data_IF_571375433561
#
_entry.id   IF_571375433561
#
_cell.length_a   1.000
_cell.length_b   1.000
_cell.length_c   1.000
_cell.angle_alpha   90.00
_cell.angle_beta   90.00
_cell.angle_gamma   90.00
#
_symmetry.space_group_name_H-M   'P 1'
#
loop_
_entity.id
_entity.type
_entity.pdbx_description
1 polymer ?
#
# COMPACT_ATOMS: atom_id res chain seq x y z
N UNK A 1 51.68 -65.43 2.68
CA UNK A 1 52.05 -66.35 0.96
C UNK A 1 53.03 -64.96 0.32
N UNK A 2 53.93 -65.74 0.02
CA UNK A 2 55.18 -64.83 -0.08
C UNK A 2 55.48 -64.38 -1.67
N UNK A 3 56.68 -63.31 -1.22
CA UNK A 3 57.87 -63.14 -2.35
C UNK A 3 57.62 -62.78 -3.82
N UNK A 4 57.94 -62.00 -4.82
CA UNK A 4 59.41 -62.36 -5.02
C UNK A 4 59.73 -60.85 -5.74
N UNK A 5 61.10 -60.32 -5.19
CA UNK A 5 62.85 -60.51 -5.51
C UNK A 5 62.85 -60.58 -7.09
N UNK A 6 63.27 -59.28 -7.73
CA UNK A 6 64.29 -59.02 -8.93
C UNK A 6 64.51 -60.44 -9.66
N UNK A 7 65.07 -59.62 -10.96
CA UNK A 7 66.22 -59.12 -11.11
C UNK A 7 66.43 -58.46 -12.93
N UNK A 8 67.63 -57.81 -12.47
CA UNK A 8 68.32 -56.92 -13.86
C UNK A 8 67.89 -57.85 -15.36
N UNK A 9 68.35 -56.50 -16.35
CA UNK A 9 69.20 -57.30 -17.64
C UNK A 9 69.18 -56.10 -18.34
N UNK A 10 70.03 -55.33 -18.93
CA UNK A 10 70.97 -55.65 -19.71
C UNK A 10 71.18 -54.24 -21.05
N UNK A 11 71.90 -53.62 -20.90
CA UNK A 11 72.31 -52.95 -22.36
C UNK A 11 72.26 -53.12 -23.51
N UNK A 12 71.69 -52.74 -24.29
CA UNK A 12 72.32 -52.17 -26.05
C UNK A 12 71.07 -51.64 -27.64
N UNK A 13 71.85 -50.44 -27.27
CA UNK A 13 72.48 -49.67 -28.77
C UNK A 13 71.31 -50.68 -30.26
N UNK A 14 70.15 -49.83 -30.61
CA UNK A 14 70.33 -49.43 -32.01
C UNK A 14 69.84 -48.27 -32.32
N UNK A 15 70.22 -47.02 -33.22
CA UNK A 15 69.71 -45.89 -33.47
C UNK A 15 68.23 -46.13 -34.50
N UNK A 16 67.13 -45.45 -34.43
CA UNK A 16 66.42 -45.20 -35.84
C UNK A 16 65.79 -43.82 -35.11
N UNK A 17 66.19 -42.61 -36.15
CA UNK A 17 65.61 -41.47 -36.52
C UNK A 17 64.21 -41.61 -37.14
N UNK A 18 63.13 -40.93 -35.71
CA UNK A 18 61.72 -40.53 -36.42
C UNK A 18 61.62 -39.46 -36.38
N UNK A 19 61.49 -38.35 -37.12
CA UNK A 19 60.82 -36.93 -37.13
C UNK A 19 59.39 -36.97 -36.69
N UNK A 20 58.80 -36.08 -35.48
CA UNK A 20 58.10 -35.99 -35.20
C UNK A 20 57.33 -34.93 -34.40
N UNK A 21 56.74 -33.19 -34.97
CA UNK A 21 56.39 -32.58 -34.47
C UNK A 21 55.57 -32.32 -33.60
N UNK A 22 55.68 -32.12 -32.48
CA UNK A 22 54.75 -31.81 -31.38
C UNK A 22 55.39 -30.06 -30.84
N UNK A 23 54.54 -29.30 -31.52
CA UNK A 23 54.50 -27.78 -31.04
C UNK A 23 53.40 -28.02 -29.40
N UNK A 24 54.28 -28.28 -28.30
CA UNK A 24 53.27 -27.59 -27.03
C UNK A 24 52.77 -26.34 -27.15
N UNK A 25 51.82 -26.30 -28.09
CA UNK A 25 50.61 -24.78 -27.79
C UNK A 25 50.29 -24.82 -25.91
N UNK A 26 50.66 -24.51 -25.42
CA UNK A 26 49.81 -23.92 -24.30
C UNK A 26 48.87 -22.69 -24.53
N UNK A 27 47.85 -23.15 -25.10
CA UNK A 27 46.57 -22.62 -25.18
C UNK A 27 46.50 -22.06 -23.51
N UNK A 28 46.93 -20.78 -23.16
CA UNK A 28 46.11 -20.28 -22.18
C UNK A 28 44.96 -19.67 -22.68
N UNK A 29 43.89 -20.11 -22.29
CA UNK A 29 42.47 -19.64 -22.64
C UNK A 29 42.54 -18.51 -21.63
N UNK A 30 42.79 -17.56 -22.14
CA UNK A 30 42.28 -16.21 -21.31
C UNK A 30 41.15 -16.09 -21.11
N UNK A 31 39.96 -16.27 -20.20
CA UNK A 31 38.93 -16.21 -20.46
C UNK A 31 38.16 -14.50 -20.22
N UNK A 32 37.98 -14.08 -21.59
CA UNK A 32 37.50 -13.01 -21.80
C UNK A 32 36.66 -12.42 -20.78
N UNK A 33 37.55 -11.25 -20.09
CA UNK A 33 36.73 -10.89 -18.68
C UNK A 33 35.89 -9.93 -19.22
N UNK A 34 34.25 -10.41 -19.03
CA UNK A 34 33.56 -9.28 -19.11
C UNK A 34 33.49 -8.15 -18.64
N UNK A 35 33.24 -7.05 -19.37
CA UNK A 35 33.29 -5.64 -18.89
C UNK A 35 32.80 -5.18 -17.96
N UNK A 36 33.88 -5.03 -16.49
CA UNK A 36 33.19 -4.56 -15.02
C UNK A 36 32.15 -3.79 -15.24
N UNK A 37 31.36 -4.28 -14.60
CA UNK A 37 29.57 -3.93 -14.55
C UNK A 37 29.85 -2.08 -14.71
N UNK A 38 29.14 -1.23 -15.49
CA UNK A 38 29.38 0.44 -14.97
C UNK A 38 27.93 0.86 -14.66
N UNK A 39 26.88 -0.14 -14.32
CA UNK A 39 25.53 0.45 -13.69
C UNK A 39 24.99 -0.54 -12.44
N UNK A 40 23.67 -0.04 -11.74
CA UNK A 40 23.82 -1.02 -10.65
C UNK A 40 22.03 -0.92 -10.99
N UNK A 41 21.37 -1.36 -10.19
CA UNK A 41 20.00 -0.99 -9.98
C UNK A 41 19.60 -0.38 -8.52
N UNK A 42 18.42 -0.23 -8.29
CA UNK A 42 17.21 -0.16 -7.47
C UNK A 42 15.95 -0.87 -7.08
N UNK A 43 15.89 -1.34 -6.09
CA UNK A 43 14.59 -1.94 -5.89
C UNK A 43 13.78 -1.71 -4.62
N UNK A 44 12.30 -1.57 -4.20
CA UNK A 44 11.94 -1.59 -3.10
C UNK A 44 10.67 -2.02 -3.56
N UNK A 45 9.99 -1.79 -1.92
CA UNK A 45 8.25 -2.18 -1.96
C UNK A 45 7.29 -1.33 -1.79
N UNK A 46 6.44 -0.37 -2.28
CA UNK A 46 5.57 0.27 -1.50
C UNK A 46 4.46 -0.34 -0.97
N UNK A 47 3.98 0.21 0.33
CA UNK A 47 3.39 -0.37 0.85
C UNK A 47 1.79 0.74 1.98
N UNK A 48 0.66 0.98 1.20
CA UNK A 48 0.17 -0.23 1.02
C UNK A 48 0.06 -0.42 -0.64
N UNK A 49 0.06 -1.56 -1.54
CA UNK A 49 -0.06 -1.36 -2.71
C UNK A 49 -0.93 -0.29 -3.59
N UNK A 50 -0.41 0.41 -4.35
CA UNK A 50 -1.00 1.40 -5.12
C UNK A 50 -0.74 2.85 -4.52
N UNK A 51 -0.54 2.83 -3.35
CA UNK A 51 -0.16 4.13 -2.86
C UNK A 51 0.79 5.06 -3.16
N UNK A 52 1.82 4.68 -3.97
CA UNK A 52 2.57 5.71 -4.62
C UNK A 52 1.97 5.20 -6.40
N UNK A 53 2.22 6.04 -6.90
CA UNK A 53 1.65 6.18 -8.25
C UNK A 53 2.77 6.03 -9.21
N UNK A 54 4.29 7.07 -8.64
CA UNK A 54 5.73 6.85 -9.27
C UNK A 54 6.78 7.17 -8.20
N UNK A 55 7.65 6.33 -8.18
CA UNK A 55 9.03 6.68 -7.78
C UNK A 55 10.02 6.97 -9.14
N UNK A 56 10.40 8.44 -8.48
CA UNK A 56 11.63 9.18 -8.78
C UNK A 56 12.97 9.37 -8.29
N UNK A 57 13.84 8.28 -9.21
CA UNK A 57 15.11 8.70 -8.27
C UNK A 57 15.94 9.99 -9.28
N UNK A 58 16.82 10.51 -8.66
CA UNK A 58 17.10 11.92 -9.16
C UNK A 58 19.17 11.83 -8.95
N UNK A 59 19.78 12.16 -9.57
CA UNK A 59 21.18 11.99 -9.30
C UNK A 59 21.17 13.46 -8.96
N UNK A 60 22.84 13.73 -8.50
CA UNK A 60 23.29 14.61 -8.34
C UNK A 60 23.59 15.95 -9.48
N UNK A 61 23.53 15.51 -10.45
CA UNK A 61 22.99 16.13 -11.92
C UNK A 61 21.79 16.65 -12.29
N UNK A 62 20.59 16.49 -11.61
CA UNK A 62 19.20 16.14 -11.63
C UNK A 62 18.61 15.49 -12.86
N UNK A 63 19.44 14.30 -13.20
CA UNK A 63 18.67 13.63 -14.19
C UNK A 63 17.72 12.61 -13.52
N UNK A 64 16.91 12.48 -14.19
CA UNK A 64 15.23 11.48 -13.50
C UNK A 64 15.44 10.45 -13.82
N UNK A 65 15.03 9.17 -13.48
CA UNK A 65 14.78 8.01 -13.57
C UNK A 65 13.57 7.56 -13.15
N UNK A 66 12.03 7.48 -14.24
CA UNK A 66 11.20 7.03 -13.63
C UNK A 66 10.72 5.49 -13.44
N UNK A 67 10.30 5.00 -12.13
CA UNK A 67 9.50 3.53 -12.04
C UNK A 67 8.18 3.81 -12.09
N UNK A 68 6.85 3.21 -12.25
CA UNK A 68 5.39 2.68 -11.69
C UNK A 68 5.96 1.23 -10.62
N UNK A 69 5.60 1.48 -9.64
CA UNK A 69 5.34 0.41 -8.57
C UNK A 69 4.18 -0.36 -9.31
N UNK A 70 4.21 -2.02 -9.12
CA UNK A 70 3.63 -2.81 -9.78
C UNK A 70 2.54 -3.23 -8.91
N UNK A 71 1.03 -2.73 -9.29
CA UNK A 71 -0.05 -2.90 -9.04
C UNK A 71 -0.82 -3.88 -8.48
N UNK A 72 -0.07 -4.74 -8.04
CA UNK A 72 -0.84 -5.77 -7.39
C UNK A 72 0.49 -6.46 -6.47
N UNK A 73 1.54 -6.06 -6.45
CA UNK A 73 2.79 -6.15 -5.37
C UNK A 73 3.47 -4.99 -4.57
N UNK A 74 2.95 -3.32 -5.11
CA UNK A 74 3.98 -2.50 -4.72
C UNK A 74 5.50 -2.37 -4.95
N UNK A 75 5.88 -3.60 -5.52
CA UNK A 75 7.37 -3.50 -5.87
C UNK A 75 7.86 -2.66 -7.07
N UNK A 76 8.86 -2.17 -7.29
CA UNK A 76 9.31 -1.02 -7.93
C UNK A 76 10.87 -1.36 -8.10
N UNK A 77 11.19 -0.97 -9.63
CA UNK A 77 12.44 -1.72 -9.78
C UNK A 77 13.39 -0.09 -11.18
N UNK A 78 14.69 -0.14 -10.72
CA UNK A 78 15.18 1.18 -11.32
C UNK A 78 16.65 0.68 -12.00
N UNK A 79 16.32 -0.10 -12.78
CA UNK A 79 17.58 -0.84 -13.53
C UNK A 79 18.53 0.13 -14.12
N UNK A 80 20.09 0.12 -14.55
CA UNK A 80 21.12 0.51 -15.28
C UNK A 80 21.49 1.68 -14.79
N UNK A 81 21.02 1.98 -13.26
CA UNK A 81 21.66 3.56 -13.05
C UNK A 81 22.85 3.36 -12.99
N UNK A 82 23.64 4.56 -13.24
CA UNK A 82 24.87 4.64 -12.97
C UNK A 82 25.26 4.65 -11.18
N UNK A 83 26.73 4.82 -10.88
CA UNK A 83 27.11 4.45 -9.75
C UNK A 83 26.91 5.76 -9.63
N UNK A 84 26.61 5.85 -8.04
CA UNK A 84 26.21 7.21 -7.59
C UNK A 84 25.08 7.33 -6.55
N UNK A 85 25.27 8.69 -5.93
CA UNK A 85 24.32 8.89 -4.79
C UNK A 85 22.60 9.50 -5.68
N UNK A 86 21.76 9.10 -5.39
CA UNK A 86 20.65 9.36 -5.52
C UNK A 86 19.25 9.63 -4.71
N UNK A 87 18.07 10.18 -5.11
CA UNK A 87 17.39 10.52 -4.07
C UNK A 87 15.76 10.14 -4.92
N UNK A 88 15.72 9.53 -4.26
CA UNK A 88 14.09 8.77 -4.43
C UNK A 88 12.86 9.90 -3.61
N UNK A 89 12.44 10.03 -3.98
CA UNK A 89 11.17 11.08 -4.60
C UNK A 89 9.65 10.10 -4.83
N UNK A 90 8.40 10.26 -4.52
CA UNK A 90 7.13 9.44 -4.24
C UNK A 90 6.51 10.19 -4.80
N UNK A 91 5.46 10.29 -5.99
CA UNK A 91 4.31 10.59 -6.04
C UNK A 91 3.11 9.85 -5.58
N UNK A 92 2.50 10.17 -4.52
CA UNK A 92 1.52 9.80 -3.56
C UNK A 92 0.12 10.25 -5.07
N UNK A 93 -0.05 8.57 -5.04
CA UNK A 93 -1.47 8.28 -5.60
C UNK A 93 -2.49 9.20 -4.68
N UNK A 94 -3.89 9.71 -5.28
CA UNK A 94 -4.51 10.38 -5.05
C UNK A 94 -5.22 9.14 -3.17
N UNK A 95 -5.12 10.03 -2.26
CA UNK A 95 -5.75 9.62 -1.02
C UNK A 95 -4.22 9.54 0.05
N UNK A 96 -2.50 9.49 -0.30
CA UNK A 96 -1.91 9.47 0.45
C UNK A 96 -1.25 10.97 0.32
N UNK A 97 -0.96 11.12 1.74
CA UNK A 97 0.51 11.55 2.06
C UNK A 97 1.33 11.18 1.47
N UNK A 98 2.30 12.30 0.69
CA UNK A 98 3.41 12.58 0.04
C UNK A 98 4.71 11.86 0.95
N UNK A 99 5.28 10.74 0.73
CA UNK A 99 6.00 10.33 1.61
C UNK A 99 7.79 10.64 1.70
N UNK A 100 8.19 11.49 2.80
CA UNK A 100 9.76 12.45 2.71
C UNK A 100 10.26 11.33 1.77
N UNK A 101 11.83 12.11 0.82
CA UNK A 101 12.35 11.85 -0.34
C UNK A 101 13.27 10.93 0.81
N UNK A 102 13.96 9.81 -0.14
CA UNK A 102 14.98 8.74 0.27
C UNK A 102 16.46 8.78 -0.01
N UNK A 103 17.35 9.04 0.80
CA UNK A 103 18.97 9.10 -0.25
C UNK A 103 19.21 7.43 -0.35
N UNK A 104 19.93 6.90 -1.37
CA UNK A 104 20.19 5.86 -1.75
C UNK A 104 21.76 6.41 -2.56
N UNK A 105 22.23 5.05 -2.48
CA UNK A 105 23.52 5.02 -2.80
C UNK A 105 23.69 3.68 -3.55
N UNK A 106 23.90 4.16 -5.19
CA UNK A 106 24.02 2.91 -6.23
C UNK A 106 25.80 2.22 -6.73
N UNK A 107 25.88 1.34 -6.52
CA UNK A 107 26.67 0.67 -6.50
C UNK A 107 26.86 -0.07 -8.00
N UNK A 108 28.11 0.21 -8.57
CA UNK A 108 27.61 -0.73 -10.25
C UNK A 108 27.80 -2.11 -9.97
N UNK A 109 27.20 -3.08 -10.32
CA UNK A 109 26.99 -4.63 -10.10
C UNK A 109 26.36 -4.76 -9.37
N UNK A 110 25.56 -4.06 -8.46
CA UNK A 110 24.88 -4.55 -7.78
C UNK A 110 23.90 -3.82 -7.64
N UNK A 111 22.44 -4.72 -6.94
CA UNK A 111 21.25 -4.08 -6.66
C UNK A 111 20.89 -3.60 -5.14
N UNK A 112 20.67 -2.18 -5.24
CA UNK A 112 20.76 -1.87 -3.63
C UNK A 112 19.17 -1.83 -3.30
N UNK A 113 18.64 -2.31 -2.13
CA UNK A 113 17.27 -2.63 -1.89
C UNK A 113 17.02 -1.21 -0.98
N UNK A 114 16.05 -0.51 -1.28
CA UNK A 114 15.51 0.51 -0.65
C UNK A 114 14.51 0.42 0.30
N UNK A 115 14.20 -0.83 0.64
CA UNK A 115 13.29 -1.24 1.42
C UNK A 115 11.91 -1.04 1.24
N UNK A 116 11.17 -1.19 2.32
CA UNK A 116 9.58 -0.80 2.17
C UNK A 116 9.41 0.73 2.30
N UNK A 117 8.57 1.58 1.34
CA UNK A 117 8.25 2.59 1.35
C UNK A 117 6.74 2.69 1.95
N UNK A 118 6.56 3.14 3.13
CA UNK A 118 5.22 3.45 3.63
C UNK A 118 4.65 3.95 3.97
N UNK A 119 3.58 4.53 2.92
CA UNK A 119 2.98 5.62 2.81
C UNK A 119 1.42 5.65 3.79
N UNK A 120 1.09 6.91 3.71
CA UNK A 120 -0.14 7.03 4.95
C UNK A 120 -1.30 7.68 4.34
N UNK A 121 -2.45 6.90 5.00
CA UNK A 121 -3.67 7.53 4.01
C UNK A 121 -3.76 9.24 4.60
N UNK A 122 -4.20 9.97 3.56
CA UNK A 122 -4.89 11.10 3.86
C UNK A 122 -5.80 11.74 5.03
N UNK A 123 -6.71 10.56 4.89
CA UNK A 123 -8.27 10.23 5.94
C UNK A 123 -9.41 11.19 5.06
N UNK A 124 -9.32 10.85 4.15
CA UNK A 124 -10.14 11.66 2.90
C UNK A 124 -11.09 9.95 2.52
N UNK A 125 -12.35 10.08 2.73
CA UNK A 125 -13.13 8.68 2.04
C UNK A 125 -12.73 9.05 0.41
N UNK A 126 -12.69 7.55 -0.09
CA UNK A 126 -12.41 7.70 -1.46
C UNK A 126 -12.71 6.40 -1.69
N UNK A 127 -14.05 5.49 -1.25
CA UNK A 127 -14.27 4.91 -1.50
C UNK A 127 -15.06 3.89 -0.48
N UNK A 128 -15.90 2.35 -1.04
CA UNK A 128 -16.29 1.55 -0.01
C UNK A 128 -17.86 1.75 -0.23
N UNK A 129 -18.48 1.37 1.01
CA UNK A 129 -19.55 0.88 0.73
C UNK A 129 -20.69 1.05 2.18
N UNK A 130 -21.81 2.06 1.71
CA UNK A 130 -22.45 1.91 3.30
C UNK A 130 -24.31 1.19 3.18
N UNK A 131 -24.29 0.68 4.26
CA UNK A 131 -25.68 0.24 3.77
C UNK A 131 -26.40 0.35 4.96
N UNK A 132 -27.67 0.40 4.74
CA UNK A 132 -28.81 0.89 6.26
C UNK A 132 -30.04 0.52 5.49
N UNK A 133 -30.98 0.13 6.52
CA UNK A 133 -32.29 0.17 6.36
C UNK A 133 -33.54 0.60 7.30
N UNK A 134 -34.57 1.33 6.49
CA UNK A 134 -35.37 2.01 6.74
C UNK A 134 -37.02 1.57 6.95
N UNK A 135 -37.45 1.30 7.71
CA UNK A 135 -39.16 0.47 7.64
C UNK A 135 -39.34 -0.87 6.77
N UNK A 136 -38.03 -1.28 7.02
CA UNK A 136 -37.66 -3.06 5.57
C UNK A 136 -37.24 -2.67 4.54
N UNK A 137 -36.83 -1.24 3.99
CA UNK A 137 -36.57 -1.11 3.11
C UNK A 137 -34.98 -1.11 3.07
N UNK A 138 -34.30 -1.47 2.68
CA UNK A 138 -32.64 -1.07 2.12
C UNK A 138 -32.16 -0.47 1.17
N UNK A 139 -31.41 0.67 1.81
CA UNK A 139 -30.47 1.35 1.02
C UNK A 139 -28.92 1.08 1.29
N UNK A 140 -28.44 1.38 0.30
CA UNK A 140 -27.11 1.21 -0.70
C UNK A 140 -26.22 2.40 -1.06
N UNK A 141 -25.01 3.48 -0.22
CA UNK A 141 -24.79 5.12 -0.60
C UNK A 141 -23.44 4.66 -1.06
N UNK A 142 -23.40 4.56 -2.59
CA UNK A 142 -22.02 4.41 -3.00
C UNK A 142 -21.04 5.78 -4.00
N UNK A 143 -19.93 6.29 -3.97
CA UNK A 143 -19.35 5.63 -2.88
C UNK A 143 -19.75 6.98 -1.79
N UNK A 144 -19.42 6.71 -0.75
CA UNK A 144 -19.18 7.86 0.89
C UNK A 144 -18.58 8.34 0.41
N UNK A 145 -18.45 9.87 1.53
CA UNK A 145 -17.54 10.49 1.38
C UNK A 145 -17.42 11.12 2.35
N UNK A 146 -16.14 11.45 3.31
CA UNK A 146 -15.96 12.05 4.52
C UNK A 146 -14.58 12.14 4.77
N UNK A 147 -14.44 12.05 6.34
CA UNK A 147 -13.13 11.61 6.66
C UNK A 147 -13.12 10.93 8.23
N UNK A 148 -11.47 10.29 7.63
CA UNK A 148 -11.25 9.13 8.66
C UNK A 148 -10.09 10.37 9.51
N UNK A 149 -9.79 10.44 10.51
CA UNK A 149 -8.31 10.89 11.34
C UNK A 149 -8.44 10.77 12.88
N UNK A 150 -8.17 9.64 13.17
CA UNK A 150 -7.58 9.18 14.22
C UNK A 150 -6.43 10.01 15.60
N UNK A 151 -5.96 10.78 14.25
CA UNK A 151 -4.72 11.56 15.16
C UNK A 151 -5.48 12.51 15.53
N UNK A 152 -6.58 13.11 14.98
CA UNK A 152 -7.57 14.59 15.44
C UNK A 152 -8.93 14.29 16.18
N UNK A 153 -9.15 12.57 16.36
CA UNK A 153 -10.15 11.70 16.67
C UNK A 153 -11.35 11.81 15.96
N UNK A 154 -11.43 12.69 14.61
CA UNK A 154 -12.67 12.68 13.94
C UNK A 154 -12.64 11.17 12.75
N UNK A 155 -13.93 11.04 12.58
CA UNK A 155 -14.54 10.27 11.80
C UNK A 155 -15.83 10.79 11.48
N UNK A 156 -16.07 10.74 9.82
CA UNK A 156 -16.97 11.46 9.29
C UNK A 156 -17.51 10.83 8.22
N UNK A 157 -18.69 10.24 8.31
CA UNK A 157 -19.23 9.56 6.58
C UNK A 157 -20.42 10.59 6.42
N UNK A 158 -20.82 10.61 4.90
CA UNK A 158 -22.13 10.54 4.17
C UNK A 158 -21.77 10.13 3.06
N UNK A 159 -23.22 9.71 3.08
CA UNK A 159 -23.93 8.34 1.91
C UNK A 159 -24.78 8.60 1.50
N UNK A 160 -25.62 8.46 0.42
CA UNK A 160 -26.31 8.72 -0.08
C UNK A 160 -27.40 7.83 -0.47
N UNK A 161 -28.24 7.24 -0.79
CA UNK A 161 -29.01 6.03 -0.78
C UNK A 161 -30.67 6.75 -1.91
N UNK A 162 -30.02 6.67 -3.10
CA UNK A 162 -30.54 6.97 -4.15
C UNK A 162 -30.99 8.79 -4.26
N UNK A 163 -31.61 9.16 -5.04
CA UNK A 163 -32.09 10.94 -5.03
C UNK A 163 -32.18 11.21 -4.37
N UNK A 164 -33.26 10.80 -2.70
CA UNK A 164 -34.15 11.67 -1.90
C UNK A 164 -33.45 11.31 -0.58
N UNK A 165 -32.40 10.11 -0.65
CA UNK A 165 -32.52 9.69 1.37
C UNK A 165 -30.34 9.83 1.32
N UNK A 166 -30.27 10.75 2.58
CA UNK A 166 -28.89 10.66 2.83
C UNK A 166 -28.80 10.06 4.00
N UNK A 167 -27.83 9.82 4.43
CA UNK A 167 -27.25 9.40 5.83
C UNK A 167 -26.15 10.50 5.94
N UNK A 168 -25.49 10.76 7.51
CA UNK A 168 -24.33 10.68 7.52
C UNK A 168 -24.10 10.23 9.29
N UNK A 169 -22.27 10.13 9.55
CA UNK A 169 -22.15 9.69 10.82
C UNK A 169 -21.27 10.65 11.24
N UNK A 170 -21.40 10.86 12.57
CA UNK A 170 -20.01 11.98 12.55
C UNK A 170 -19.60 11.85 14.40
N UNK A 171 -18.22 11.82 14.63
CA UNK A 171 -17.37 11.49 15.66
C UNK A 171 -16.63 12.37 15.68
N UNK A 172 -16.45 13.69 16.35
CA UNK A 172 -15.64 14.50 16.39
C UNK A 172 -14.54 14.69 17.90
N UNK A 173 -13.40 14.60 17.69
CA UNK A 173 -12.87 14.31 18.79
C UNK A 173 -12.85 13.34 19.79
N UNK A 174 -13.54 12.14 19.12
CA UNK A 174 -14.08 11.37 20.26
C UNK A 174 -13.70 9.68 19.20
N UNK A 175 -13.24 9.69 18.30
CA UNK A 175 -12.70 8.83 17.49
C UNK A 175 -11.39 7.96 17.72
N UNK A 176 -11.31 7.01 18.05
CA UNK A 176 -9.83 6.45 18.31
C UNK A 176 -9.81 4.61 17.98
N UNK A 177 -10.39 4.56 16.50
CA UNK A 177 -10.24 3.28 15.88
C UNK A 177 -11.08 2.26 16.25
N UNK A 178 -10.94 1.31 16.70
CA UNK A 178 -12.50 0.08 17.06
C UNK A 178 -12.17 0.17 18.29
N UNK A 179 -13.79 0.34 18.04
CA UNK A 179 -14.58 0.75 19.13
C UNK A 179 -15.98 1.02 19.02
N UNK A 180 -16.85 0.96 20.07
CA UNK A 180 -18.33 1.16 20.27
C UNK A 180 -18.65 2.73 20.93
N UNK A 181 -18.76 3.72 19.96
CA UNK A 181 -18.98 4.80 20.26
C UNK A 181 -21.14 5.52 20.02
N UNK A 182 -21.27 5.55 21.32
CA UNK A 182 -22.86 5.44 21.68
C UNK A 182 -23.23 7.17 20.99
N UNK A 183 -24.27 6.96 20.05
CA UNK A 183 -25.05 8.35 19.20
C UNK A 183 -25.92 8.83 20.54
N UNK A 184 -25.81 10.68 20.68
CA UNK A 184 -26.51 11.33 21.36
C UNK A 184 -26.57 11.21 22.45
N UNK A 185 -24.84 11.19 23.25
CA UNK A 185 -24.28 11.13 24.44
C UNK A 185 -23.69 12.25 24.73
N UNK A 186 -23.35 13.44 23.48
CA UNK A 186 -21.97 14.09 23.82
C UNK A 186 -22.07 14.91 22.29
N UNK A 187 -22.09 16.25 22.37
CA UNK A 187 -22.13 17.03 20.96
C UNK A 187 -21.24 16.68 20.10
N UNK A 188 -20.31 15.30 20.47
CA UNK A 188 -19.45 15.19 19.14
C UNK A 188 -20.05 13.64 18.42
N UNK A 189 -20.67 13.09 18.74
CA UNK A 189 -21.12 11.80 18.26
C UNK A 189 -22.56 12.23 17.91
N UNK A 190 -22.70 12.26 16.83
CA UNK A 190 -24.07 12.08 15.86
C UNK A 190 -24.40 11.98 14.41
N UNK A 191 -25.52 11.15 14.43
CA UNK A 191 -26.66 10.81 13.28
C UNK A 191 -26.87 11.57 12.84
N UNK A 192 -27.01 11.85 11.06
CA UNK A 192 -27.88 12.71 10.55
C UNK A 192 -28.47 11.31 9.42
N UNK A 193 -29.79 11.74 9.26
CA UNK A 193 -30.54 11.41 8.35
C UNK A 193 -31.60 12.63 7.56
N UNK A 194 -31.15 12.10 6.14
CA UNK A 194 -32.06 13.61 5.23
C UNK A 194 -32.71 13.10 4.12
N UNK A 195 -34.36 13.38 4.75
CA UNK A 195 -35.15 12.80 3.29
C UNK A 195 -35.52 13.93 2.75
N UNK A 196 -35.30 13.93 1.11
CA UNK A 196 -35.89 15.08 0.18
C UNK A 196 -37.49 14.46 -0.15
N UNK A 197 -38.21 14.95 -0.19
CA UNK A 197 -39.53 14.63 -0.43
C UNK A 197 -40.19 15.24 -1.76
N UNK A 198 -39.45 16.17 -2.70
CA UNK A 198 -39.56 17.08 -3.95
C UNK A 198 -39.49 18.68 -3.40
N UNK A 199 -40.67 19.39 -2.80
CA UNK A 199 -40.17 20.32 -1.97
C UNK A 199 -40.01 20.56 -0.97
N UNK A 200 -39.78 19.77 -0.46
CA UNK A 200 -39.08 19.74 1.29
C UNK A 200 -37.67 18.48 1.41
N UNK A 201 -37.38 19.22 2.50
CA UNK A 201 -36.15 18.63 3.25
C UNK A 201 -36.33 18.44 4.53
N UNK A 202 -36.79 16.84 4.83
CA UNK A 202 -36.96 16.42 6.40
C UNK A 202 -35.75 16.17 7.02
N UNK A 203 -35.17 16.64 8.24
CA UNK A 203 -34.06 16.10 8.71
C UNK A 203 -34.29 15.38 10.20
N UNK A 204 -33.33 14.57 10.44
CA UNK A 204 -33.78 14.00 11.78
C UNK A 204 -32.20 13.13 12.16
N UNK A 205 -32.31 14.20 13.11
CA UNK A 205 -30.75 14.08 14.08
C UNK A 205 -30.63 13.18 15.19
N UNK A 206 -29.68 12.75 15.68
CA UNK A 206 -29.45 12.15 17.09
C UNK A 206 -28.47 14.01 17.69
N UNK A 207 -29.02 13.99 18.99
CA UNK A 207 -28.55 15.04 19.80
C UNK A 207 -28.37 14.56 21.10
N UNK A 208 -27.39 15.75 22.07
CA UNK A 208 -27.03 15.11 23.30
C UNK A 208 -28.57 14.77 23.95
N UNK A 209 -29.84 15.22 23.47
CA UNK A 209 -31.37 15.56 24.55
C UNK A 209 -32.22 14.30 23.63
N UNK A 210 -32.27 14.17 22.67
CA UNK A 210 -32.79 13.65 21.29
C UNK A 210 -32.35 12.39 20.33
N UNK A 211 -33.08 10.90 20.31
CA UNK A 211 -32.34 10.18 19.48
C UNK A 211 -31.38 9.69 20.09
N UNK A 212 -30.90 8.23 19.85
CA UNK A 212 -30.31 7.51 20.94
C UNK A 212 -29.41 6.36 19.20
N UNK A 213 -28.36 5.72 19.61
CA UNK A 213 -27.95 4.57 18.74
C UNK A 213 -26.08 4.37 19.15
N UNK A 214 -25.51 3.69 18.08
CA UNK A 214 -24.24 3.29 18.65
C UNK A 214 -23.78 3.61 16.81
N UNK A 215 -22.20 3.61 16.61
CA UNK A 215 -21.59 3.63 15.90
C UNK A 215 -20.56 1.87 16.34
N UNK A 216 -20.45 1.23 15.65
CA UNK A 216 -19.36 -0.28 16.14
C UNK A 216 -18.17 -0.28 14.76
N UNK A 217 -17.21 0.32 15.29
CA UNK A 217 -16.07 0.04 14.49
C UNK A 217 -15.52 -1.15 14.85
N UNK A 218 -15.48 -2.63 14.10
CA UNK A 218 -14.88 -3.42 14.12
C UNK A 218 -13.24 -3.79 13.45
N UNK A 219 -13.09 -2.85 12.40
CA UNK A 219 -11.71 -3.31 12.15
C UNK A 219 -11.18 -1.16 11.31
N UNK A 220 -10.22 -1.41 11.86
CA UNK A 220 -9.64 -0.07 11.40
C UNK A 220 -7.99 -0.31 11.21
N UNK A 221 -7.63 0.40 10.29
CA UNK A 221 -6.36 0.40 9.72
C UNK A 221 -5.96 1.96 9.03
N UNK A 222 -5.30 2.71 9.99
CA UNK A 222 -5.14 3.98 9.25
C UNK A 222 -3.91 4.17 8.64
N UNK A 223 -2.77 3.22 8.19
CA UNK A 223 -1.66 2.92 7.18
C UNK A 223 -2.52 2.08 6.05
N UNK A 224 -3.28 1.47 6.05
CA UNK A 224 -4.13 0.46 5.18
C UNK A 224 -5.26 1.58 4.48
N UNK A 225 -5.56 2.21 5.34
CA UNK A 225 -6.83 2.87 5.04
C UNK A 225 -8.55 2.58 4.66
N UNK A 226 -8.18 2.10 6.07
CA UNK A 226 -9.39 1.28 6.09
C UNK A 226 -10.32 1.10 7.38
N UNK A 227 -11.34 1.46 6.81
CA UNK A 227 -12.26 1.54 8.62
C UNK A 227 -13.54 0.37 8.09
N UNK A 228 -13.72 -0.72 9.17
CA UNK A 228 -15.35 -1.15 8.60
C UNK A 228 -16.31 -1.41 10.08
N UNK A 229 -17.57 -1.77 10.28
CA UNK A 229 -17.95 -1.63 11.35
C UNK A 229 -20.00 -1.32 10.83
N UNK A 230 -20.42 -1.38 12.24
CA UNK A 230 -21.87 -1.32 12.00
C UNK A 230 -22.25 -0.22 12.52
N UNK A 231 -23.95 -0.27 12.55
CA UNK A 231 -24.59 1.37 13.34
C UNK A 231 -25.67 1.09 12.77
N UNK A 232 -26.29 1.46 14.13
CA UNK A 232 -27.90 1.78 14.39
C UNK A 232 -28.27 2.74 15.19
N UNK A 233 -29.52 3.55 14.53
CA UNK A 233 -29.83 4.66 15.79
C UNK A 233 -31.40 5.25 15.47
N UNK A 234 -31.89 5.79 16.32
CA UNK A 234 -33.53 6.27 16.15
C UNK A 234 -32.91 7.72 15.96
N UNK A 235 -33.31 8.54 15.16
CA UNK A 235 -33.18 10.17 15.01
C UNK A 235 -34.21 10.92 14.90
N UNK A 236 -34.42 11.90 15.62
CA UNK A 236 -35.42 12.90 15.88
C UNK A 236 -35.78 14.05 15.10
N UNK A 237 -36.91 14.53 14.66
CA UNK A 237 -36.99 15.41 13.32
C UNK A 237 -38.68 15.70 13.56
N UNK A 238 -38.68 17.14 13.39
CA UNK A 238 -40.40 17.74 13.18
C UNK A 238 -41.31 16.51 12.67
N UNK A 239 -40.62 15.96 12.01
CA UNK A 239 -42.15 15.27 11.28
C UNK A 239 -42.23 13.45 12.25
N UNK A 240 -41.38 13.36 13.07
CA UNK A 240 -41.39 12.54 13.92
C UNK A 240 -39.56 11.97 14.00
N UNK A 241 -40.40 10.81 14.76
CA UNK A 241 -38.88 9.69 14.53
C UNK A 241 -38.59 8.83 13.65
N UNK A 242 -37.50 8.69 12.99
CA UNK A 242 -36.52 7.59 11.69
C UNK A 242 -35.52 5.92 12.75
N UNK A 243 -35.67 5.61 12.54
CA UNK A 243 -35.44 4.31 12.89
C UNK A 243 -34.32 3.44 11.98
N UNK A 244 -33.32 3.63 11.69
CA UNK A 244 -32.38 3.32 10.71
C UNK A 244 -31.81 1.81 11.28
N UNK A 245 -32.05 1.25 10.92
CA UNK A 245 -31.09 -0.10 11.37
C UNK A 245 -30.50 -0.99 10.05
N UNK A 246 -29.73 -1.91 10.90
CA UNK A 246 -28.86 -3.00 10.15
C UNK A 246 -27.40 -1.96 8.91
N UNK A 247 -27.60 -1.19 9.73
CA UNK A 247 -26.13 -0.37 9.17
C UNK A 247 -25.19 -0.76 9.41
N UNK A 248 -24.49 -0.98 8.11
CA UNK A 248 -22.86 -1.07 7.51
C UNK A 248 -21.90 -0.48 7.42
N UNK A 249 -20.83 -0.64 7.31
CA UNK A 249 -19.42 0.08 6.26
C UNK A 249 -18.65 0.02 6.13
N UNK A 250 -17.97 0.04 5.38
CA UNK A 250 -16.91 -0.69 4.81
C UNK A 250 -16.11 0.09 4.05
N UNK A 251 -14.84 1.16 3.96
CA UNK A 251 -14.32 2.31 4.01
C UNK A 251 -13.11 2.30 3.17
N UNK A 252 -12.17 3.27 2.47
CA UNK A 252 -10.91 3.03 2.24
C UNK A 252 -11.29 4.51 2.42
N UNK A 253 -10.06 5.05 3.16
CA UNK A 253 -9.86 6.70 3.08
C UNK A 253 -7.97 7.07 3.45
#
# INVERSE_FOLDING_TARGET
MPRFTSPLYRLAWLSLLLLTFGFAGCTNTEKEQDPAPTTGAVTGVISPVGAISAVTATNAGGLTFLATPNASTGAFSLPKLDAGSYTLSFTPANGYKQPAPRSVTVTAGNTTDAGTIVAVSDGTIKGGTVGWSIGGVTYTGVPPTGSVDVANGIFFLSAIGGLTDQLQLSMGMSFYGVGNYPLGTSPYVSALYIRNTGPSTLTYGTTSNSGSGSINVTAFDATAGTAAGTFSFTAVGTAGNVSVTNGTFSLRF
#
